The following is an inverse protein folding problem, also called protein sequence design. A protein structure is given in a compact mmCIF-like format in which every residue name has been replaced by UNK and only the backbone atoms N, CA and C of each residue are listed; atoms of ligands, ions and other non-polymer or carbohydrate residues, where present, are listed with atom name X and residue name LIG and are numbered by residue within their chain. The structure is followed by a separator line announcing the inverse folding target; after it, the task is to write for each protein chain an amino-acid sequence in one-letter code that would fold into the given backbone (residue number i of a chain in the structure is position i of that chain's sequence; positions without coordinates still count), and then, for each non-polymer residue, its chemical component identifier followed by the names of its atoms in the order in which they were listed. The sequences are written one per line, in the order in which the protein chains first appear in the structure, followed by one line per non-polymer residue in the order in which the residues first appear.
data_IF_471543974632
#
_entry.id   IF_471543974632
#
_cell.length_a   1.000
_cell.length_b   1.000
_cell.length_c   1.000
_cell.angle_alpha   90.00
_cell.angle_beta   90.00
_cell.angle_gamma   90.00
#
_symmetry.space_group_name_H-M   'P 1'
#
loop_
_entity.id
_entity.type
_entity.pdbx_description
1 polymer ?
#
# COMPACT_ATOMS: atom_id res chain seq x y z
N UNK A 1 2.19 0.44 16.06
CA UNK A 1 2.80 1.27 17.36
C UNK A 1 1.62 2.40 17.83
N UNK A 2 1.74 3.16 18.23
CA UNK A 2 0.11 3.77 18.65
C UNK A 2 1.08 5.77 18.64
N UNK A 3 2.46 5.86 18.54
CA UNK A 3 3.29 7.03 18.80
C UNK A 3 3.59 7.60 17.18
N UNK A 4 3.59 6.58 16.27
CA UNK A 4 4.44 6.97 14.95
C UNK A 4 2.90 7.98 14.00
N UNK A 5 1.56 8.24 14.56
CA UNK A 5 1.11 9.47 13.46
C UNK A 5 1.65 10.08 14.39
N UNK A 6 1.60 10.75 15.52
CA UNK A 6 2.47 11.58 16.24
C UNK A 6 4.08 12.17 15.80
N UNK A 7 4.56 10.95 15.58
CA UNK A 7 6.20 11.54 15.07
C UNK A 7 5.66 11.72 13.78
N UNK A 8 5.14 11.43 12.80
CA UNK A 8 4.79 11.13 11.21
C UNK A 8 3.86 13.11 11.08
N UNK A 9 3.05 13.40 11.98
CA UNK A 9 2.74 14.67 12.08
C UNK A 9 3.89 15.59 12.24
N UNK A 10 4.72 15.55 13.04
CA UNK A 10 5.52 16.60 13.77
C UNK A 10 6.62 16.72 12.57
N UNK A 11 6.73 15.63 11.56
CA UNK A 11 7.48 16.03 10.36
C UNK A 11 7.34 16.87 9.67
N UNK A 12 7.56 17.52 8.70
CA UNK A 12 7.67 18.41 7.05
C UNK A 12 7.61 17.64 6.26
N UNK A 13 8.11 16.66 5.86
CA UNK A 13 7.77 15.93 4.82
C UNK A 13 8.03 14.77 4.81
N UNK A 14 8.16 13.09 4.42
CA UNK A 14 8.63 11.94 4.67
C UNK A 14 9.60 11.63 3.53
N UNK A 15 10.83 11.12 3.89
CA UNK A 15 11.42 10.48 2.85
C UNK A 15 11.97 8.86 3.19
N UNK A 16 11.76 8.44 1.92
CA UNK A 16 11.56 6.55 1.70
C UNK A 16 12.49 6.60 0.36
N UNK A 17 13.59 6.82 0.52
CA UNK A 17 13.99 5.93 -1.41
C UNK A 17 14.83 4.70 -1.34
N UNK A 18 13.85 3.77 -0.65
CA UNK A 18 14.27 1.96 -0.93
C UNK A 18 14.82 1.89 -1.48
N UNK A 19 15.68 0.87 -1.61
CA UNK A 19 16.21 -0.12 -3.37
C UNK A 19 15.44 -1.24 -3.10
N UNK A 20 14.13 -1.64 -2.20
CA UNK A 20 13.48 -2.68 -2.40
C UNK A 20 12.42 -2.44 -1.39
N UNK A 21 10.76 -2.39 -1.64
CA UNK A 21 9.84 -2.29 -0.77
C UNK A 21 8.91 -3.18 -1.60
N UNK A 22 7.90 -4.07 -1.46
CA UNK A 22 7.22 -4.48 -2.65
C UNK A 22 5.62 -3.60 -2.24
N UNK A 23 5.30 -3.75 -0.89
CA UNK A 23 4.12 -2.72 -0.33
C UNK A 23 4.39 -1.24 -0.12
N UNK A 24 5.35 -0.74 0.16
CA UNK A 24 5.25 0.57 0.60
C UNK A 24 3.74 1.25 1.62
N UNK A 25 3.75 0.47 2.75
CA UNK A 25 2.46 0.78 3.25
C UNK A 25 3.21 1.89 4.17
N UNK A 26 4.39 2.26 4.70
CA UNK A 26 4.64 3.10 5.23
C UNK A 26 4.44 4.58 4.50
N UNK A 27 4.91 4.60 3.18
CA UNK A 27 4.51 5.83 2.28
C UNK A 27 3.01 6.10 2.15
N UNK A 28 2.01 5.07 2.28
CA UNK A 28 0.84 5.62 2.41
C UNK A 28 0.37 6.12 3.49
N UNK A 29 0.78 5.34 4.71
CA UNK A 29 1.07 6.10 6.28
C UNK A 29 1.15 7.18 6.86
N UNK A 30 2.48 7.83 5.81
CA UNK A 30 3.31 9.04 6.09
C UNK A 30 1.92 10.27 4.56
N UNK A 31 1.53 9.42 3.75
CA UNK A 31 0.87 10.47 2.62
C UNK A 31 -0.60 10.78 4.11
N UNK A 32 -1.04 9.62 4.69
CA UNK A 32 -2.42 9.68 5.44
C UNK A 32 -2.03 10.61 6.16
N UNK A 33 -0.96 10.70 7.00
CA UNK A 33 -0.63 11.58 7.79
C UNK A 33 -0.31 13.04 7.35
N UNK A 34 -0.77 13.53 6.62
CA UNK A 34 -0.79 14.90 5.70
C UNK A 34 0.65 15.00 5.41
N UNK A 35 2.02 13.94 5.00
CA UNK A 35 3.38 14.39 4.41
C UNK A 35 3.09 14.34 2.98
N UNK A 36 3.98 15.50 2.49
CA UNK A 36 4.34 14.90 1.36
C UNK A 36 5.49 13.88 1.04
N UNK A 37 5.36 13.50 0.26
CA UNK A 37 6.72 12.09 0.34
C UNK A 37 7.39 12.03 -0.76
N UNK A 38 8.70 12.04 -0.07
CA UNK A 38 10.26 11.56 -1.40
C UNK A 38 10.35 10.36 -1.35
N UNK A 39 10.18 9.34 -2.16
CA UNK A 39 10.10 7.65 -2.59
C UNK A 39 11.39 7.46 -4.06
N UNK A 40 11.26 6.63 -4.21
CA UNK A 40 12.13 5.77 -5.47
C UNK A 40 10.86 5.22 -6.14
N UNK A 41 11.31 4.46 -7.04
CA UNK A 41 10.75 3.78 -8.24
C UNK A 41 10.62 1.94 -8.01
N UNK A 42 11.64 1.71 -7.33
CA UNK A 42 11.43 1.11 -6.68
C UNK A 42 10.71 0.22 -5.97
N UNK A 43 9.96 1.34 -5.14
CA UNK A 43 9.16 1.07 -3.73
C UNK A 43 7.56 1.19 -4.35
N UNK A 44 7.04 -0.21 -3.76
CA UNK A 44 6.11 -0.13 -4.71
C UNK A 44 4.62 0.52 -4.61
N UNK A 45 4.44 1.36 -3.71
CA UNK A 45 3.97 2.88 -3.52
C UNK A 45 4.16 3.78 -4.19
N UNK A 46 5.22 3.63 -5.21
CA UNK A 46 5.43 5.02 -6.50
C UNK A 46 4.43 4.87 -6.96
N UNK A 47 3.63 4.64 -7.59
CA UNK A 47 2.30 4.92 -8.47
C UNK A 47 1.39 5.51 -7.87
N UNK A 48 1.74 5.68 -6.36
CA UNK A 48 0.52 6.24 -5.63
C UNK A 48 1.16 7.99 -5.66
N UNK A 49 2.03 7.82 -6.01
CA UNK A 49 2.65 9.18 -5.58
C UNK A 49 2.89 9.84 -6.72
N UNK A 50 1.74 11.21 -6.92
CA UNK A 50 1.68 11.92 -8.14
C UNK A 50 2.74 12.93 -7.80
N UNK A 51 3.18 13.70 -8.77
CA UNK A 51 3.74 15.39 -8.60
C UNK A 51 2.57 16.48 -7.86
N UNK A 52 1.62 16.10 -7.36
CA UNK A 52 0.46 16.92 -6.72
C UNK A 52 0.62 16.44 -5.42
N UNK A 53 1.26 15.66 -4.83
CA UNK A 53 1.86 14.99 -3.52
C UNK A 53 3.29 14.99 -3.07
N UNK A 54 4.19 14.43 -4.15
CA UNK A 54 5.18 13.91 -3.88
C UNK A 54 6.03 14.23 -4.53
N UNK A 55 7.32 13.56 -4.59
CA UNK A 55 8.56 13.22 -5.57
C UNK A 55 9.02 11.62 -5.67
N UNK A 56 8.90 11.10 -7.25
CA UNK A 56 9.25 9.94 -7.34
C UNK A 56 11.00 10.07 -7.90
N UNK A 57 12.04 9.66 -7.38
CA UNK A 57 13.27 9.08 -7.80
C UNK A 57 13.26 8.76 -9.14
N UNK A 58 13.79 8.50 -10.03
CA UNK A 58 14.05 7.42 -11.24
C UNK A 58 15.19 6.42 -10.46
N UNK A 59 16.16 6.66 -9.84
CA UNK A 59 16.94 6.02 -9.34
C UNK A 59 17.13 5.87 -7.66
N UNK A 60 17.19 5.30 -6.69
CA UNK A 60 17.15 5.21 -5.23
C UNK A 60 18.86 5.24 -5.05
N UNK A 61 19.63 5.30 -5.94
CA UNK A 61 20.78 6.01 -5.74
C UNK A 61 21.47 7.11 -6.14
N UNK A 62 20.52 8.24 -6.53
CA UNK A 62 20.96 9.22 -7.25
C UNK A 62 20.72 10.03 -6.09
N UNK A 63 21.53 10.47 -5.35
CA UNK A 63 22.19 11.10 -4.63
C UNK A 63 21.93 12.47 -4.63
N UNK A 64 21.82 13.12 -6.07
CA UNK A 64 21.91 14.30 -6.86
C UNK A 64 20.40 14.84 -6.59
N UNK A 65 19.64 13.69 -7.52
CA UNK A 65 18.01 14.23 -7.82
C UNK A 65 17.53 14.29 -5.87
N UNK A 66 17.71 13.19 -5.39
CA UNK A 66 17.69 12.99 -3.57
C UNK A 66 17.87 14.19 -3.08
N UNK A 67 18.95 15.14 -3.27
CA UNK A 67 19.39 16.41 -2.57
C UNK A 67 18.60 17.19 -3.02
N UNK A 68 18.39 17.44 -4.42
CA UNK A 68 17.62 18.58 -5.04
C UNK A 68 16.16 18.40 -4.53
N UNK A 69 15.76 17.36 -4.21
CA UNK A 69 14.46 17.07 -3.48
C UNK A 69 13.88 17.52 -2.30
N UNK A 70 15.05 16.77 -1.34
CA UNK A 70 15.40 17.72 0.03
C UNK A 70 15.33 18.99 -0.03
N UNK A 71 16.26 19.77 -0.78
CA UNK A 71 16.06 21.42 -0.88
C UNK A 71 14.65 21.73 -1.26
N UNK A 72 14.10 21.91 -2.09
CA UNK A 72 13.05 21.99 -2.78
C UNK A 72 11.76 21.84 -1.86
N UNK A 73 11.51 21.20 -1.01
CA UNK A 73 10.62 20.71 -0.06
C UNK A 73 11.12 21.34 1.16
N UNK A 74 12.16 21.49 1.67
CA UNK A 74 12.93 22.11 2.83
C UNK A 74 12.85 23.83 2.84
N UNK A 75 12.77 24.30 1.30
CA UNK A 75 12.64 26.07 1.34
C UNK A 75 11.29 26.41 0.80
N UNK A 76 10.40 25.38 -0.06
CA UNK A 76 8.84 25.54 0.04
C UNK A 76 7.96 25.15 1.01
N UNK A 77 7.58 26.05 1.68
CA UNK A 77 6.82 25.86 3.04
C UNK A 77 5.30 25.80 2.09
N UNK A 78 5.01 26.41 1.21
CA UNK A 78 3.54 26.10 0.51
C UNK A 78 3.02 25.40 -0.73
N UNK A 79 4.41 24.97 -1.28
CA UNK A 79 4.40 23.63 -1.84
C UNK A 79 4.61 22.57 -0.71
N UNK A 80 4.84 22.36 0.53
CA UNK A 80 4.62 21.34 1.26
C UNK A 80 3.25 21.52 1.52
N UNK A 81 2.84 22.34 2.07
CA UNK A 81 1.26 22.58 2.67
C UNK A 81 0.32 21.67 1.69
N UNK A 82 0.24 22.39 0.09
CA UNK A 82 -0.37 21.72 -1.10
C UNK A 82 -0.05 20.55 -1.31
N UNK A 83 1.47 19.98 -1.13
CA UNK A 83 1.69 18.38 -1.38
C UNK A 83 0.47 17.50 -0.34
N UNK A 84 0.85 17.95 1.25
CA UNK A 84 0.33 17.27 2.21
C UNK A 84 -1.26 17.08 2.27
N UNK A 85 -1.85 18.26 2.00
CA UNK A 85 -3.39 18.14 1.48
C UNK A 85 -3.59 16.97 0.72
N UNK A 86 -2.71 17.44 -0.82
CA UNK A 86 -2.70 16.11 -1.62
C UNK A 86 -2.80 15.24 -1.11
N UNK A 87 -2.06 14.46 -0.76
CA UNK A 87 -1.21 13.09 0.27
C UNK A 87 -2.14 12.62 0.72
N UNK A 88 -2.74 13.53 1.61
CA UNK A 88 -3.94 12.71 2.66
C UNK A 88 -5.15 12.38 1.71
N UNK A 89 -5.72 13.17 0.84
CA UNK A 89 -6.48 13.05 0.01
C UNK A 89 -6.48 11.95 -0.76
N UNK A 90 -5.40 11.52 -1.23
CA UNK A 90 -5.14 10.08 -2.17
C UNK A 90 -5.01 8.95 -1.45
N UNK A 91 -4.77 9.08 -0.12
CA UNK A 91 -4.21 7.82 0.82
C UNK A 91 -5.89 7.82 1.39
N UNK A 92 -6.70 8.55 1.43
CA UNK A 92 -8.04 8.25 2.03
C UNK A 92 -8.74 7.45 1.41
N UNK A 93 -8.19 6.93 -0.12
CA UNK A 93 -8.96 6.37 -0.88
C UNK A 93 -8.53 4.99 -0.99
N UNK A 94 -7.40 4.67 -0.35
CA UNK A 94 -7.14 3.29 0.09
C UNK A 94 -7.19 3.06 1.42
N UNK A 95 -7.81 3.44 2.31
CA UNK A 95 -8.60 3.27 3.68
C UNK A 95 -9.18 2.01 3.57
N UNK A 96 -8.64 1.12 4.41
CA UNK A 96 -9.05 -0.20 5.05
C UNK A 96 -10.90 -0.51 4.45
N UNK A 97 -11.82 0.72 4.83
CA UNK A 97 -13.18 0.50 4.39
C UNK A 97 -13.42 0.38 3.42
N UNK A 98 -12.70 1.28 2.39
CA UNK A 98 -12.75 1.21 0.70
C UNK A 98 -12.11 -0.22 0.39
N UNK A 99 -11.09 -1.12 1.13
CA UNK A 99 -10.19 -2.06 0.49
C UNK A 99 -11.35 -3.06 0.74
N UNK A 100 -11.91 -3.18 1.87
CA UNK A 100 -13.24 -3.87 2.45
C UNK A 100 -14.25 -4.14 1.78
N UNK A 101 -14.79 -3.29 1.15
CA UNK A 101 -16.08 -3.29 0.23
C UNK A 101 -15.65 -3.25 -1.19
N UNK A 102 -14.39 -3.49 -1.64
CA UNK A 102 -14.11 -3.80 -2.72
C UNK A 102 -13.83 -5.28 -2.86
N UNK A 103 -13.71 -6.16 -2.13
CA UNK A 103 -13.39 -7.12 -2.26
C UNK A 103 -14.96 -8.28 -1.60
N UNK A 104 -15.53 -7.32 -0.60
CA UNK A 104 -16.80 -7.66 -0.77
C UNK A 104 -17.95 -7.82 -2.19
N UNK A 105 -17.88 -6.39 -2.82
CA UNK A 105 -18.33 -6.12 -4.07
C UNK A 105 -17.62 -7.40 -5.08
N UNK A 106 -16.43 -7.93 -4.87
CA UNK A 106 -15.81 -8.72 -5.99
C UNK A 106 -16.17 -10.45 -5.19
N UNK A 107 -16.50 -10.70 -3.71
CA UNK A 107 -16.72 -11.86 -3.80
C UNK A 107 -18.28 -12.11 -4.20
N UNK A 108 -19.61 -10.70 -4.29
CA UNK A 108 -20.81 -10.59 -4.69
C UNK A 108 -20.52 -10.98 -6.22
N UNK A 109 -20.24 -10.46 -6.65
CA UNK A 109 -19.64 -10.71 -8.11
C UNK A 109 -19.49 -11.95 -8.28
N UNK A 110 -18.38 -13.01 -7.94
CA UNK A 110 -18.02 -13.64 -8.33
C UNK A 110 -18.83 -14.96 -7.85
N UNK A 111 -20.14 -15.20 -6.87
CA UNK A 111 -21.16 -15.56 -6.13
C UNK A 111 -22.16 -15.66 -7.35
N UNK A 112 -22.92 -14.04 -7.36
CA UNK A 112 -23.66 -13.84 -8.43
C UNK A 112 -23.33 -14.43 -9.68
N UNK A 113 -22.06 -14.70 -10.48
CA UNK A 113 -21.74 -15.23 -11.59
C UNK A 113 -21.06 -16.21 -11.42
N UNK A 114 -21.76 -17.15 -10.57
CA UNK A 114 -21.88 -18.62 -10.51
C UNK A 114 -22.68 -19.43 -11.42
N UNK A 115 -22.39 -19.45 -12.94
CA UNK A 115 -23.03 -20.30 -14.01
C UNK A 115 -21.62 -20.92 -14.43
N UNK A 116 -20.74 -20.95 -13.49
CA UNK A 116 -19.22 -21.66 -14.13
C UNK A 116 -19.64 -22.91 -13.04
N UNK A 117 -19.50 -23.88 -14.39
CA UNK A 117 -20.51 -25.78 -14.38
C UNK A 117 -19.76 -26.38 -13.07
N UNK A 118 -20.68 -27.03 -12.78
CA UNK A 118 -20.44 -28.59 -11.99
C UNK A 118 -19.02 -28.75 -12.13
N UNK A 119 -18.10 -28.37 -10.99
CA UNK A 119 -17.13 -29.21 -10.15
C UNK A 119 -17.37 -30.06 -9.83
N UNK A 120 -17.59 -31.37 -10.83
CA UNK A 120 -17.91 -32.73 -10.14
C UNK A 120 -16.86 -33.34 -8.36
N UNK A 121 -15.82 -32.47 -8.05
CA UNK A 121 -15.06 -32.97 -7.06
C UNK A 121 -15.44 -31.76 -5.95
N UNK A 122 -16.32 -30.32 -5.85
CA UNK A 122 -17.31 -29.72 -5.14
C UNK A 122 -18.67 -29.96 -4.77
N UNK A 123 -19.14 -30.96 -5.15
CA UNK A 123 -20.50 -30.90 -4.99
C UNK A 123 -20.67 -31.76 -3.51
N UNK A 124 -22.00 -30.86 -3.26
CA UNK A 124 -22.22 -31.28 -1.33
C UNK A 124 -22.53 -32.59 -1.31
N UNK A 125 -22.31 -33.45 -2.16
CA UNK A 125 -22.59 -34.73 -2.00
C UNK A 125 -21.71 -35.43 -0.69
N UNK A 126 -22.56 -35.19 0.70
CA UNK A 126 -21.86 -35.99 2.07
C UNK A 126 -21.05 -36.99 1.57
N UNK A 127 -19.75 -36.63 1.99
CA UNK A 127 -18.90 -37.66 2.43
C UNK A 127 -18.11 -37.38 3.09
N UNK A 128 -17.95 -37.71 4.82
CA UNK A 128 -17.06 -37.24 5.87
C UNK A 128 -15.52 -37.53 4.79
N UNK A 129 -15.22 -36.12 4.94
CA UNK A 129 -13.89 -36.60 4.77
C UNK A 129 -13.12 -36.85 6.35
N UNK A 130 -13.08 -38.02 5.96
CA UNK A 130 -12.27 -38.42 7.62
C UNK A 130 -10.42 -38.04 6.98
N UNK A 131 -9.93 -37.13 7.67
CA UNK A 131 -8.61 -36.63 7.16
C UNK A 131 -7.61 -37.73 7.81
N UNK A 132 -7.17 -38.90 6.72
CA UNK A 132 -5.96 -39.61 7.25
C UNK A 132 -5.11 -38.92 7.99
N UNK A 133 -4.86 -39.05 9.28
CA UNK A 133 -3.92 -38.56 9.93
C UNK A 133 -2.51 -39.64 9.57
N UNK A 134 -1.39 -39.45 9.00
CA UNK A 134 -0.34 -39.99 8.66
C UNK A 134 0.60 -40.78 10.19
N UNK A 135 0.34 -41.61 10.56
CA UNK A 135 1.07 -42.70 10.95
C UNK A 135 2.23 -42.35 10.59
N UNK A 136 3.42 -42.32 11.08
CA UNK A 136 4.91 -42.69 10.36
C UNK A 136 4.97 -43.89 10.26
N UNK A 137 5.59 -44.54 9.17
CA UNK A 137 6.37 -45.86 8.70
C UNK A 137 7.47 -45.70 9.67
N UNK A 138 8.07 -46.84 10.13
CA UNK A 138 9.55 -47.04 10.65
C UNK A 138 10.18 -47.85 9.22
N UNK A 139 11.11 -47.18 9.09
CA UNK A 139 12.51 -48.46 8.60
C UNK A 139 13.62 -47.29 8.70
#
# INVERSE_FOLDING_TARGET
RRDMPLLQKAADFFVFPSRYEPFGLVVIEAMASGLPVITSKSTGAADLVTPACGIVLADCNDINSLAQSLELLKSDYQLRQKMGKAARAIAEQYSWKIMAQNYLDLFTQVIQNAQYGSYPYLSSSSRSMAVPCRTASPN
#
